data_IF_674710122720
#
_entry.id   IF_674710122720
#
_cell.length_a   1.000
_cell.length_b   1.000
_cell.length_c   1.000
_cell.angle_alpha   90.00
_cell.angle_beta   90.00
_cell.angle_gamma   90.00
#
_symmetry.space_group_name_H-M   'P 1'
#
loop_
_entity.id
_entity.type
_entity.pdbx_description
1 polymer ?
#
# COMPACT_ATOMS: atom_id res chain seq x y z
N UNK A 1 -8.26 -96.83 -11.87
CA UNK A 1 -8.72 -95.88 -10.48
C UNK A 1 -8.71 -94.40 -10.78
N UNK A 2 -9.72 -93.80 -10.85
CA UNK A 2 -10.36 -92.58 -11.50
C UNK A 2 -9.92 -91.33 -10.09
N UNK A 3 -9.16 -90.63 -10.13
CA UNK A 3 -9.24 -88.80 -9.73
C UNK A 3 -10.26 -88.06 -10.15
N UNK A 4 -11.11 -87.87 -9.52
CA UNK A 4 -11.89 -86.57 -9.94
C UNK A 4 -11.16 -85.22 -9.09
N UNK A 5 -10.92 -84.05 -10.35
CA UNK A 5 -10.30 -82.79 -9.60
C UNK A 5 -12.01 -81.98 -9.68
N UNK A 6 -11.40 -81.61 -8.23
CA UNK A 6 -12.48 -80.70 -7.88
C UNK A 6 -12.05 -79.27 -8.53
N UNK A 7 -12.77 -78.42 -9.52
CA UNK A 7 -12.53 -77.23 -9.74
C UNK A 7 -13.36 -75.83 -9.10
N UNK A 8 -12.57 -75.33 -8.38
CA UNK A 8 -12.97 -74.29 -7.30
C UNK A 8 -13.69 -72.82 -8.36
N UNK A 9 -14.57 -72.81 -8.53
CA UNK A 9 -14.53 -71.45 -9.08
C UNK A 9 -15.05 -70.33 -7.75
N UNK A 10 -14.00 -69.54 -8.34
CA UNK A 10 -13.78 -68.25 -7.63
C UNK A 10 -14.65 -67.21 -8.02
N UNK A 11 -15.68 -66.66 -7.25
CA UNK A 11 -16.70 -65.83 -7.62
C UNK A 11 -16.27 -64.12 -7.35
N UNK A 12 -15.77 -63.54 -8.21
CA UNK A 12 -15.23 -62.10 -8.39
C UNK A 12 -16.28 -61.55 -8.14
N UNK A 13 -16.20 -60.75 -7.14
CA UNK A 13 -17.27 -59.60 -7.20
C UNK A 13 -17.45 -58.17 -7.53
N UNK A 14 -18.28 -57.50 -8.45
CA UNK A 14 -17.34 -56.29 -9.07
C UNK A 14 -17.41 -55.43 -7.90
N UNK A 15 -16.28 -54.97 -7.94
CA UNK A 15 -16.15 -53.89 -7.10
C UNK A 15 -17.23 -52.43 -7.82
N UNK A 16 -17.95 -52.19 -7.52
CA UNK A 16 -18.81 -50.73 -7.79
C UNK A 16 -17.99 -49.73 -7.02
N UNK A 17 -17.17 -49.11 -7.99
CA UNK A 17 -16.54 -47.60 -8.08
C UNK A 17 -17.90 -46.58 -8.22
N UNK A 18 -18.24 -46.08 -6.63
CA UNK A 18 -19.31 -45.68 -6.63
C UNK A 18 -18.41 -43.59 -7.54
N UNK A 19 -19.16 -43.67 -7.77
CA UNK A 19 -18.77 -42.42 -8.33
C UNK A 19 -18.62 -40.75 -7.47
N UNK A 20 -16.89 -40.73 -7.41
CA UNK A 20 -16.58 -39.72 -6.37
C UNK A 20 -17.20 -38.42 -6.74
N UNK A 21 -18.73 -38.06 -6.64
CA UNK A 21 -18.85 -36.39 -6.86
C UNK A 21 -18.46 -35.42 -6.62
N UNK A 22 -17.22 -35.37 -7.74
CA UNK A 22 -16.15 -34.16 -7.38
C UNK A 22 -17.00 -32.97 -7.43
N UNK A 23 -17.39 -31.88 -6.15
CA UNK A 23 -18.36 -31.38 -5.95
C UNK A 23 -17.14 -29.96 -6.68
N UNK A 24 -17.60 -29.81 -8.26
CA UNK A 24 -17.20 -28.94 -8.33
C UNK A 24 -17.05 -27.67 -8.23
N UNK A 25 -16.13 -26.96 -7.48
CA UNK A 25 -16.57 -25.88 -6.82
C UNK A 25 -17.22 -24.76 -7.54
N UNK A 26 -17.96 -23.93 -7.83
CA UNK A 26 -18.16 -22.68 -8.75
C UNK A 26 -16.86 -22.06 -9.25
N UNK A 27 -16.79 -21.72 -10.79
CA UNK A 27 -15.53 -20.96 -11.05
C UNK A 27 -16.05 -19.14 -10.89
N UNK A 28 -14.98 -19.02 -9.81
CA UNK A 28 -15.15 -17.52 -9.97
C UNK A 28 -14.28 -16.88 -10.59
N UNK A 29 -14.64 -15.39 -11.44
CA UNK A 29 -13.37 -15.37 -12.51
C UNK A 29 -13.57 -13.54 -12.25
N UNK A 30 -12.59 -12.92 -11.18
CA UNK A 30 -12.55 -11.35 -10.87
C UNK A 30 -11.95 -11.08 -11.92
N UNK A 31 -11.52 -9.50 -12.56
CA UNK A 31 -11.29 -8.75 -12.92
C UNK A 31 -10.43 -7.31 -11.44
N UNK A 32 -9.25 -7.70 -11.58
CA UNK A 32 -8.68 -6.79 -10.66
C UNK A 32 -7.79 -5.30 -11.07
N UNK A 33 -8.55 -4.29 -11.29
CA UNK A 33 -7.44 -3.03 -12.29
C UNK A 33 -6.87 -2.08 -10.72
N UNK A 34 -5.69 -1.78 -10.45
CA UNK A 34 -4.45 -1.57 -9.85
C UNK A 34 -4.65 0.48 -10.78
N UNK A 35 -3.81 0.80 -9.08
CA UNK A 35 -3.78 1.97 -9.43
C UNK A 35 -1.63 2.16 -9.70
N UNK A 36 -1.10 1.26 -9.97
CA UNK A 36 0.71 1.23 -9.82
C UNK A 36 0.67 0.73 -11.26
N UNK A 37 1.44 1.07 -11.70
CA UNK A 37 2.06 0.50 -13.24
C UNK A 37 3.30 -0.43 -13.33
N UNK A 38 3.18 -1.56 -14.70
CA UNK A 38 4.11 -2.78 -14.71
C UNK A 38 5.87 -2.23 -14.40
N UNK A 39 6.06 -1.13 -14.88
CA UNK A 39 7.28 -0.63 -14.11
C UNK A 39 7.60 -0.39 -12.69
N UNK A 40 6.65 -0.16 -12.01
CA UNK A 40 7.04 -0.56 -10.21
C UNK A 40 6.89 -1.95 -10.01
N UNK A 41 8.12 -2.72 -9.95
CA UNK A 41 7.70 -4.38 -10.05
C UNK A 41 7.44 -4.29 -8.52
N UNK A 42 7.87 -4.12 -7.34
CA UNK A 42 7.01 -4.54 -6.38
C UNK A 42 5.38 -3.80 -6.27
N UNK A 43 5.39 -3.12 -6.63
CA UNK A 43 3.80 -2.58 -6.50
C UNK A 43 2.71 -3.31 -7.48
N UNK A 44 3.51 -3.39 -8.97
CA UNK A 44 2.83 -4.45 -9.65
C UNK A 44 2.74 -5.91 -9.26
N UNK A 45 3.64 -6.40 -8.70
CA UNK A 45 4.48 -7.91 -8.11
C UNK A 45 3.36 -7.96 -7.37
N UNK A 46 3.00 -7.61 -6.49
CA UNK A 46 2.01 -7.35 -5.27
C UNK A 46 0.55 -8.08 -5.63
N UNK A 47 0.19 -6.91 -6.52
CA UNK A 47 -1.08 -7.68 -7.84
C UNK A 47 -1.37 -8.92 -8.39
N UNK A 48 0.19 -9.32 -8.97
CA UNK A 48 0.08 -10.25 -9.31
C UNK A 48 0.56 -11.53 -8.58
N UNK A 49 1.15 -11.53 -7.50
CA UNK A 49 0.82 -12.36 -6.32
C UNK A 49 -0.30 -12.78 -6.00
N UNK A 50 -1.09 -11.42 -6.03
CA UNK A 50 -2.42 -12.02 -5.59
C UNK A 50 -3.57 -12.76 -6.24
N UNK A 51 -3.55 -12.24 -7.81
CA UNK A 51 -4.01 -13.18 -8.24
C UNK A 51 -3.04 -14.75 -8.64
N UNK A 52 -1.91 -15.16 -8.68
CA UNK A 52 -1.46 -16.29 -8.69
C UNK A 52 -1.79 -16.96 -7.66
N UNK A 53 -1.68 -16.55 -6.05
CA UNK A 53 -1.86 -16.96 -4.95
C UNK A 53 -3.51 -17.95 -4.55
N UNK A 54 -4.20 -16.71 -5.09
CA UNK A 54 -5.61 -17.12 -4.75
C UNK A 54 -5.82 -18.39 -6.54
N UNK A 55 -5.90 -18.45 -7.34
CA UNK A 55 -5.54 -19.57 -8.37
C UNK A 55 -4.82 -20.53 -7.55
N UNK A 56 -3.95 -20.52 -6.87
CA UNK A 56 -3.24 -21.83 -6.23
C UNK A 56 -3.46 -21.91 -5.68
N UNK A 57 -3.80 -21.55 -4.59
CA UNK A 57 -4.59 -22.04 -3.34
C UNK A 57 -6.76 -22.80 -3.56
N UNK A 58 -6.82 -22.01 -4.78
CA UNK A 58 -8.40 -22.59 -5.10
C UNK A 58 -8.17 -23.41 -6.19
N UNK A 59 -6.79 -24.18 -6.51
CA UNK A 59 -6.89 -25.25 -7.38
C UNK A 59 -7.25 -24.94 -9.34
N UNK A 60 -7.10 -23.37 -9.31
CA UNK A 60 -7.96 -23.09 -10.22
C UNK A 60 -9.41 -22.66 -10.56
N UNK A 61 -9.98 -22.99 -9.57
CA UNK A 61 -11.41 -22.61 -9.45
C UNK A 61 -11.70 -21.33 -9.13
N UNK A 62 -11.17 -20.38 -8.32
CA UNK A 62 -10.99 -18.81 -8.60
C UNK A 62 -9.88 -18.31 -9.10
N UNK A 63 -10.12 -17.60 -10.29
CA UNK A 63 -8.72 -16.85 -10.97
C UNK A 63 -9.18 -15.14 -11.16
N UNK A 64 -8.25 -14.28 -11.24
CA UNK A 64 -8.34 -13.16 -11.03
C UNK A 64 -7.63 -12.59 -12.05
N UNK A 65 -7.98 -12.12 -13.10
CA UNK A 65 -7.31 -11.28 -14.22
C UNK A 65 -6.86 -9.57 -13.86
N UNK A 66 -5.69 -9.44 -14.04
CA UNK A 66 -4.84 -8.25 -13.62
C UNK A 66 -4.90 -7.40 -14.72
N UNK A 67 -5.00 -5.84 -14.32
CA UNK A 67 -5.35 -5.18 -15.58
C UNK A 67 -4.35 -3.58 -14.97
N UNK A 68 -3.82 -3.47 -15.51
CA UNK A 68 -2.64 -2.27 -15.71
C UNK A 68 -3.22 -0.65 -15.54
N UNK A 69 -3.11 0.87 -14.66
CA UNK A 69 -3.58 1.34 -15.06
C UNK A 69 -3.76 2.08 -16.57
N UNK A 70 -5.06 2.41 -16.64
CA UNK A 70 -5.66 2.89 -17.79
C UNK A 70 -6.19 2.05 -18.73
N UNK A 71 -5.69 0.67 -18.76
CA UNK A 71 -6.47 -0.99 -19.16
C UNK A 71 -7.92 -0.61 -19.23
N UNK A 72 -8.39 -0.37 -18.10
CA UNK A 72 -10.03 -0.19 -17.63
C UNK A 72 -9.85 1.11 -16.98
N UNK A 73 -9.77 1.54 -15.53
CA UNK A 73 -9.52 2.88 -15.90
C UNK A 73 -8.68 3.78 -15.17
N UNK A 74 -8.57 5.09 -15.48
CA UNK A 74 -6.74 5.55 -14.83
C UNK A 74 -6.77 4.89 -13.37
N UNK A 75 -5.07 5.31 -12.96
CA UNK A 75 -4.81 5.11 -11.87
C UNK A 75 -5.41 5.54 -10.60
N UNK A 76 -6.34 6.87 -10.16
CA UNK A 76 -6.54 7.38 -9.29
C UNK A 76 -8.03 7.15 -9.28
N UNK A 77 -9.33 6.13 -10.23
CA UNK A 77 -10.10 5.85 -10.22
C UNK A 77 -10.53 4.51 -9.81
N UNK A 78 -9.83 3.92 -9.65
CA UNK A 78 -9.71 2.73 -8.79
C UNK A 78 -10.95 2.42 -8.11
N UNK A 79 -11.17 3.07 -7.08
CA UNK A 79 -11.80 2.89 -5.77
C UNK A 79 -13.18 3.49 -6.33
N UNK A 80 -13.77 4.09 -7.24
CA UNK A 80 -14.78 4.86 -7.78
C UNK A 80 -15.17 2.97 -8.83
N UNK A 81 -14.02 2.39 -9.48
CA UNK A 81 -14.67 1.26 -10.51
C UNK A 81 -15.12 0.04 -9.77
N UNK A 82 -14.16 0.09 -8.60
CA UNK A 82 -14.61 -1.06 -7.59
C UNK A 82 -15.87 -0.86 -6.69
N UNK A 83 -16.12 0.37 -6.15
CA UNK A 83 -17.45 0.50 -5.50
C UNK A 83 -18.62 1.11 -6.54
N UNK A 84 -18.41 0.93 -7.65
CA UNK A 84 -19.61 0.90 -8.52
C UNK A 84 -19.99 -0.32 -9.12
N UNK A 85 -18.85 -1.43 -9.01
CA UNK A 85 -19.03 -2.92 -9.01
C UNK A 85 -18.71 -2.94 -11.12
N UNK A 86 -18.20 -1.78 -11.45
CA UNK A 86 -17.44 -2.51 -12.79
C UNK A 86 -16.49 -3.41 -12.92
N UNK A 87 -15.27 -3.22 -11.80
CA UNK A 87 -14.14 -4.44 -11.98
C UNK A 87 -14.78 -5.16 -10.30
N UNK A 88 -14.25 -6.36 -9.99
CA UNK A 88 -14.59 -6.98 -8.87
C UNK A 88 -13.83 -6.51 -7.49
N UNK A 89 -12.64 -6.07 -7.95
CA UNK A 89 -11.75 -5.84 -7.01
C UNK A 89 -10.69 -4.65 -7.54
N UNK A 90 -9.79 -4.19 -6.83
CA UNK A 90 -8.48 -3.60 -7.05
C UNK A 90 -7.82 -3.33 -5.88
N UNK A 91 -6.44 -3.22 -6.85
CA UNK A 91 -5.36 -2.82 -5.73
C UNK A 91 -4.51 -1.57 -6.01
N UNK A 92 -4.83 -0.61 -4.77
CA UNK A 92 -4.30 0.74 -4.52
C UNK A 92 -4.25 1.33 -3.08
N UNK A 93 -3.88 2.42 -2.82
CA UNK A 93 -3.40 3.22 -1.65
C UNK A 93 -4.88 3.67 -1.35
N UNK A 94 -5.39 4.11 -0.52
CA UNK A 94 -6.79 4.88 0.09
C UNK A 94 -6.60 6.62 -0.06
N UNK A 95 -5.39 6.95 0.48
CA UNK A 95 -5.00 8.38 0.47
C UNK A 95 -5.74 9.32 -1.04
N UNK A 96 -5.38 8.29 -2.18
CA UNK A 96 -6.08 8.82 -3.58
C UNK A 96 -6.87 9.81 -3.34
N UNK A 97 -8.13 9.07 -2.51
CA UNK A 97 -9.23 9.32 -2.36
C UNK A 97 -10.02 10.12 -1.51
N UNK A 98 -8.95 11.31 -0.79
CA UNK A 98 -9.18 11.50 0.47
C UNK A 98 -9.89 12.76 0.01
N UNK A 99 -10.06 13.29 -1.29
CA UNK A 99 -11.01 14.59 -1.91
C UNK A 99 -12.69 13.99 -1.62
N UNK A 100 -12.68 12.69 -1.52
CA UNK A 100 -13.94 12.32 -1.38
C UNK A 100 -14.50 12.14 0.33
N UNK A 101 -13.84 11.78 1.40
CA UNK A 101 -13.54 11.52 2.63
C UNK A 101 -12.11 11.54 2.77
N UNK A 102 -11.56 12.17 3.98
CA UNK A 102 -10.59 12.54 4.15
C UNK A 102 -9.76 11.81 4.93
N UNK A 103 -11.49 10.79 6.01
CA UNK A 103 -10.82 9.95 6.69
C UNK A 103 -10.17 8.38 5.95
N UNK A 104 -10.16 8.38 4.83
CA UNK A 104 -9.67 7.20 4.13
C UNK A 104 -8.34 7.12 4.21
N UNK A 105 -7.30 8.43 4.10
CA UNK A 105 -5.97 8.83 4.68
C UNK A 105 -5.58 7.85 5.60
N UNK A 106 -6.19 7.25 6.87
CA UNK A 106 -5.84 6.59 7.69
C UNK A 106 -5.96 4.99 7.15
N UNK A 107 -6.56 4.86 6.44
CA UNK A 107 -6.46 3.52 5.26
C UNK A 107 -4.83 3.08 4.65
N UNK A 108 -4.44 4.26 4.63
CA UNK A 108 -2.81 3.98 4.12
C UNK A 108 -1.78 4.75 4.99
N UNK A 109 -2.20 6.19 5.30
CA UNK A 109 -0.89 6.60 6.01
C UNK A 109 -1.06 8.52 6.41
N UNK A 110 -0.96 8.30 7.42
CA UNK A 110 -1.11 10.18 7.87
C UNK A 110 0.56 10.86 7.80
N UNK A 111 0.50 11.72 7.69
CA UNK A 111 1.58 12.88 7.72
C UNK A 111 2.04 12.43 9.36
N UNK A 112 3.36 12.14 9.37
CA UNK A 112 4.37 11.78 10.57
C UNK A 112 3.50 11.14 11.85
N UNK A 113 3.09 9.98 11.13
CA UNK A 113 2.43 9.13 11.85
C UNK A 113 3.16 7.80 12.10
N UNK A 114 2.13 6.36 11.65
CA UNK A 114 2.78 5.21 12.14
C UNK A 114 4.08 4.75 11.34
N UNK A 115 4.95 3.95 11.61
CA UNK A 115 5.85 3.14 10.65
C UNK A 115 4.99 1.63 10.37
N UNK A 116 5.40 0.82 8.92
CA UNK A 116 5.16 -0.28 9.03
C UNK A 116 4.33 -1.03 9.33
N UNK A 117 5.11 -1.53 10.61
CA UNK A 117 4.68 -2.32 11.90
C UNK A 117 3.72 -1.83 12.62
N UNK A 118 3.54 -0.59 13.24
CA UNK A 118 3.16 0.23 14.16
C UNK A 118 1.27 0.40 13.24
N UNK A 119 1.55 0.47 12.33
CA UNK A 119 0.40 0.80 11.24
C UNK A 119 -0.15 -0.78 11.16
N UNK A 120 0.50 -1.28 10.43
CA UNK A 120 0.01 -3.23 11.05
C UNK A 120 -0.50 -3.44 11.89
N UNK A 121 0.12 -3.22 13.33
CA UNK A 121 -0.60 -3.32 14.23
C UNK A 121 -1.68 -2.78 14.74
N UNK A 122 -2.04 -1.71 14.38
CA UNK A 122 -3.23 -0.69 14.53
C UNK A 122 -4.16 -1.57 13.82
N UNK A 123 -4.14 -1.87 12.37
CA UNK A 123 -5.27 -2.46 11.98
C UNK A 123 -5.33 -3.85 11.72
N UNK A 124 -4.88 -4.55 12.41
CA UNK A 124 -4.85 -5.75 12.52
C UNK A 124 -5.72 -6.08 14.22
N UNK A 125 -4.60 -5.60 15.13
CA UNK A 125 -4.93 -5.63 16.40
C UNK A 125 -5.33 -4.81 17.71
N UNK A 126 -5.43 -3.28 16.89
CA UNK A 126 -5.54 -2.04 17.41
C UNK A 126 -7.00 -1.52 17.33
N UNK A 127 -7.99 -2.22 16.16
CA UNK A 127 -9.46 -1.88 16.18
C UNK A 127 -9.41 -0.75 14.73
N UNK A 128 -8.40 -0.74 14.06
CA UNK A 128 -7.84 0.39 12.75
C UNK A 128 -9.01 -0.39 11.93
N UNK A 129 -9.23 -1.46 11.63
CA UNK A 129 -10.23 -2.38 10.21
C UNK A 129 -11.27 -1.77 11.02
N UNK A 130 -11.61 -2.25 12.03
CA UNK A 130 -13.56 -2.15 12.64
C UNK A 130 -13.76 -0.52 12.11
N UNK A 131 -12.96 0.37 12.89
CA UNK A 131 -13.07 1.52 12.67
C UNK A 131 -13.09 2.35 11.30
N UNK A 132 -12.25 1.78 10.30
CA UNK A 132 -12.44 2.00 9.12
C UNK A 132 -13.48 1.32 8.06
N UNK A 133 -14.21 0.31 9.11
CA UNK A 133 -15.76 -0.43 8.16
C UNK A 133 -15.90 0.13 7.84
N UNK A 134 -16.70 1.20 7.97
CA UNK A 134 -17.62 2.07 7.98
C UNK A 134 -17.42 3.18 6.52
N UNK A 135 -16.53 3.75 6.69
CA UNK A 135 -15.63 4.67 5.84
C UNK A 135 -15.58 4.35 4.56
N UNK A 136 -15.01 2.58 4.53
CA UNK A 136 -15.15 1.96 3.29
C UNK A 136 -16.50 1.41 2.68
N UNK A 137 -17.23 0.91 3.58
CA UNK A 137 -18.93 0.45 3.19
C UNK A 137 -19.55 1.53 2.56
N UNK A 138 -19.25 2.78 2.80
CA UNK A 138 -19.90 3.92 2.34
C UNK A 138 -19.17 4.34 0.63
N UNK A 139 -18.18 3.86 0.54
CA UNK A 139 -17.15 3.65 -0.67
C UNK A 139 -17.99 2.37 -1.56
N UNK A 140 -18.96 1.65 -1.59
CA UNK A 140 -19.29 0.08 -1.45
C UNK A 140 -17.93 -0.73 -1.67
N UNK A 141 -17.39 -0.59 -0.55
CA UNK A 141 -16.15 -1.60 -0.94
C UNK A 141 -15.67 -2.25 0.66
N UNK A 142 -14.95 -3.27 0.60
CA UNK A 142 -14.88 -3.74 1.59
C UNK A 142 -13.35 -3.68 1.23
N UNK A 143 -12.20 -2.55 2.44
CA UNK A 143 -10.99 -3.03 2.05
C UNK A 143 -10.12 -4.15 2.99
N UNK A 144 -8.81 -4.42 2.14
CA UNK A 144 -7.82 -5.94 2.60
C UNK A 144 -6.82 -5.16 2.74
N UNK A 145 -5.99 -4.68 4.51
CA UNK A 145 -4.55 -4.34 3.75
C UNK A 145 -3.77 -5.91 3.43
N UNK A 146 -2.47 -5.23 2.54
CA UNK A 146 -2.23 -6.40 1.76
C UNK A 146 -0.58 -6.14 1.46
N UNK A 147 -0.19 -4.76 1.19
CA UNK A 147 1.26 -4.41 1.34
C UNK A 147 1.76 -3.24 1.44
N UNK A 148 2.95 -2.69 2.14
CA UNK A 148 3.38 -1.79 2.78
C UNK A 148 4.64 -1.76 2.01
N UNK A 149 5.01 -0.25 2.30
CA UNK A 149 5.98 -0.09 1.49
C UNK A 149 7.25 0.17 2.01
N UNK A 150 7.10 0.16 3.39
CA UNK A 150 7.83 0.63 4.67
C UNK A 150 8.69 2.42 4.13
N UNK A 151 9.23 2.39 5.14
CA UNK A 151 9.45 3.66 5.28
C UNK A 151 9.71 4.31 3.75
N UNK A 152 9.41 5.70 3.60
CA UNK A 152 9.68 6.38 2.31
C UNK A 152 10.83 7.17 2.35
N UNK A 153 11.37 8.11 1.09
CA UNK A 153 12.09 9.28 1.27
C UNK A 153 11.07 10.24 0.72
N UNK A 154 12.10 11.72 1.28
CA UNK A 154 11.34 13.21 1.39
C UNK A 154 11.46 13.78 0.07
N UNK A 155 11.26 12.54 -0.92
CA UNK A 155 11.15 13.21 -2.42
C UNK A 155 12.46 13.71 -3.16
N UNK A 156 11.96 13.91 -4.43
CA UNK A 156 13.16 14.31 -5.42
C UNK A 156 13.13 16.10 -5.82
N UNK A 157 13.81 16.85 -6.09
CA UNK A 157 13.72 18.47 -5.77
C UNK A 157 14.80 18.74 -6.94
N UNK A 158 14.49 19.60 -7.59
CA UNK A 158 15.01 20.28 -8.87
C UNK A 158 16.01 21.45 -8.08
N UNK A 159 15.78 22.34 -6.73
CA UNK A 159 16.35 23.05 -6.32
C UNK A 159 16.52 22.46 -4.54
N UNK A 160 17.82 23.16 -4.28
CA UNK A 160 17.52 23.02 -2.48
C UNK A 160 17.00 23.49 -1.47
N UNK A 161 15.86 22.92 -0.80
CA UNK A 161 15.49 23.52 0.52
C UNK A 161 16.36 23.60 1.72
N UNK A 162 16.83 25.11 2.01
CA UNK A 162 17.44 25.05 3.16
C UNK A 162 16.59 26.10 4.53
N UNK A 163 15.49 26.48 4.09
CA UNK A 163 14.69 27.03 4.65
C UNK A 163 13.07 26.74 4.69
N UNK A 164 12.10 26.84 5.76
CA UNK A 164 10.68 27.24 5.32
C UNK A 164 9.92 28.00 4.03
N UNK A 165 11.23 29.15 3.97
CA UNK A 165 11.06 30.19 3.26
C UNK A 165 11.25 29.69 1.53
N UNK A 166 11.92 28.15 1.06
CA UNK A 166 12.19 27.83 0.23
C UNK A 166 10.82 27.11 -0.29
N UNK A 167 10.00 26.56 0.52
CA UNK A 167 8.75 26.00 -0.11
C UNK A 167 7.70 27.00 -0.59
N UNK A 168 8.11 28.40 -0.61
CA UNK A 168 6.77 29.17 -1.35
C UNK A 168 6.88 28.96 -2.56
N UNK A 169 5.37 28.76 -3.30
CA UNK A 169 5.38 29.12 -4.76
C UNK A 169 6.10 27.46 -5.00
N UNK A 170 6.79 26.42 -4.39
CA UNK A 170 7.33 25.51 -4.96
C UNK A 170 6.47 24.56 -5.45
N UNK A 171 6.41 23.87 -6.58
CA UNK A 171 5.00 22.91 -7.23
C UNK A 171 5.45 21.83 -7.18
N UNK A 172 5.05 20.70 -6.31
CA UNK A 172 5.30 19.40 -6.10
C UNK A 172 4.55 18.97 -5.73
N UNK A 173 4.50 17.53 -6.58
CA UNK A 173 3.83 16.27 -6.67
C UNK A 173 3.87 15.73 -5.45
N UNK A 174 2.72 15.21 -4.38
CA UNK A 174 2.22 14.98 -3.54
C UNK A 174 1.27 14.46 -3.36
N UNK A 175 0.76 13.43 -2.84
CA UNK A 175 -0.55 12.52 -2.22
C UNK A 175 -0.89 12.71 -1.02
N UNK A 176 -2.02 12.56 -1.07
CA UNK A 176 -2.87 12.37 0.51
C UNK A 176 -2.96 13.46 1.37
N UNK A 177 -2.58 13.29 2.49
CA UNK A 177 -2.78 14.90 3.25
C UNK A 177 -1.92 15.55 3.27
N UNK A 178 -0.57 14.90 3.17
CA UNK A 178 0.21 15.90 3.05
C UNK A 178 0.61 17.09 1.53
N UNK A 179 -0.29 17.15 0.62
CA UNK A 179 -0.59 18.40 -0.16
C UNK A 179 -1.21 19.14 0.62
N UNK A 180 -2.68 19.18 1.58
CA UNK A 180 -2.55 20.18 2.45
C UNK A 180 -2.08 20.77 3.34
N UNK A 181 -1.18 19.94 4.05
CA UNK A 181 -0.51 20.56 5.01
C UNK A 181 0.69 21.35 4.25
N UNK A 182 1.51 21.09 3.38
CA UNK A 182 2.38 21.71 2.29
C UNK A 182 1.52 23.09 1.52
N UNK A 183 0.54 22.92 1.38
CA UNK A 183 -0.26 24.06 0.84
C UNK A 183 -0.45 25.33 2.03
N UNK A 184 0.02 24.99 3.46
CA UNK A 184 0.16 26.07 4.42
C UNK A 184 1.21 26.43 4.41
N UNK A 185 2.39 26.25 4.41
CA UNK A 185 3.50 26.65 3.95
C UNK A 185 4.02 27.01 2.21
N UNK A 186 3.10 27.56 1.67
CA UNK A 186 3.11 28.14 0.27
C UNK A 186 3.24 27.14 -1.15
N UNK A 187 3.29 25.84 -0.87
CA UNK A 187 3.58 25.05 -1.65
C UNK A 187 2.26 24.91 -2.41
N UNK A 188 2.65 24.48 -3.73
CA UNK A 188 1.37 24.05 -4.82
C UNK A 188 1.62 22.59 -5.03
N UNK A 189 0.69 22.11 -4.37
CA UNK A 189 0.66 20.99 -4.46
C UNK A 189 -0.29 20.14 -5.67
N UNK A 190 0.48 18.76 -6.19
CA UNK A 190 0.12 18.41 -7.15
C UNK A 190 -0.42 17.04 -7.42
N UNK A 191 -1.53 16.40 -7.51
CA UNK A 191 -1.52 14.65 -7.46
C UNK A 191 -1.30 14.46 -9.22
N UNK A 192 -0.06 13.35 -9.28
CA UNK A 192 -0.23 12.88 -10.36
C UNK A 192 -0.19 11.02 -10.45
N UNK A 193 -0.54 10.43 -11.77
CA UNK A 193 -0.53 8.51 -10.99
C UNK A 193 1.26 8.98 -11.35
N UNK A 194 2.32 7.56 -11.73
CA UNK A 194 3.74 7.23 -11.67
C UNK A 194 3.87 7.55 -12.91
N UNK A 195 3.15 7.22 -14.09
CA UNK A 195 3.71 7.89 -15.22
C UNK A 195 3.67 8.74 -15.64
N UNK A 196 3.16 10.29 -15.30
CA UNK A 196 2.81 11.20 -15.36
C UNK A 196 4.18 12.30 -14.55
N UNK A 197 4.78 11.53 -13.50
CA UNK A 197 5.83 12.01 -12.74
C UNK A 197 6.54 12.64 -13.49
N UNK A 198 7.58 11.72 -14.05
CA UNK A 198 8.92 11.68 -14.67
C UNK A 198 8.56 12.93 -15.95
N UNK A 199 7.76 12.98 -16.54
CA UNK A 199 7.15 14.19 -17.41
C UNK A 199 6.97 15.08 -17.03
N UNK A 200 6.49 15.58 -15.84
CA UNK A 200 6.09 16.92 -15.32
C UNK A 200 7.47 17.10 -15.09
N UNK A 201 8.12 16.68 -14.00
CA UNK A 201 9.14 16.99 -13.45
C UNK A 201 10.08 17.10 -15.11
N UNK A 202 10.42 16.68 -16.10
CA UNK A 202 11.62 16.82 -16.73
C UNK A 202 11.08 18.38 -17.40
N UNK A 203 9.80 18.30 -17.85
CA UNK A 203 9.13 19.64 -18.55
C UNK A 203 9.01 21.07 -17.78
N UNK A 204 9.00 20.94 -16.12
CA UNK A 204 9.15 21.74 -15.31
C UNK A 204 8.06 22.23 -14.76
N UNK A 205 6.82 21.06 -14.96
CA UNK A 205 5.65 21.77 -14.65
C UNK A 205 5.09 21.19 -13.20
N UNK A 206 6.35 20.28 -12.42
CA UNK A 206 6.19 20.32 -10.76
C UNK A 206 7.81 20.60 -10.52
N UNK A 207 8.61 21.32 -9.67
CA UNK A 207 9.49 21.13 -8.98
C UNK A 207 10.32 20.43 -8.20
N UNK A 208 9.76 19.44 -8.11
CA UNK A 208 9.94 18.05 -7.11
C UNK A 208 8.85 17.28 -7.22
N UNK A 209 8.72 16.00 -6.79
CA UNK A 209 7.79 14.74 -6.47
C UNK A 209 8.56 14.34 -5.14
N UNK A 210 7.54 13.08 -4.65
CA UNK A 210 7.54 12.12 -4.21
C UNK A 210 7.05 10.62 -4.82
N UNK A 211 7.41 9.64 -4.76
CA UNK A 211 6.85 8.18 -4.93
C UNK A 211 6.57 7.29 -3.81
N UNK A 212 8.03 6.74 -3.50
CA UNK A 212 7.91 5.77 -2.58
C UNK A 212 9.38 5.82 -2.23
N UNK A 213 10.58 5.15 -2.93
CA UNK A 213 11.75 5.37 -2.54
C UNK A 213 12.88 4.48 -3.38
N UNK A 214 14.05 5.14 -3.13
CA UNK A 214 15.35 4.14 -3.83
C UNK A 214 15.14 3.48 -4.87
N UNK A 215 14.43 2.58 -4.92
CA UNK A 215 14.24 1.32 -5.70
C UNK A 215 12.70 1.62 -7.05
N UNK A 216 11.76 2.12 -6.91
CA UNK A 216 11.17 2.80 -7.59
C UNK A 216 11.36 3.67 -7.80
N UNK A 217 11.84 5.09 -6.89
CA UNK A 217 12.35 6.33 -7.72
C UNK A 217 13.72 6.14 -8.86
N UNK A 218 14.73 5.41 -8.81
CA UNK A 218 15.44 4.80 -9.46
C UNK A 218 14.59 4.47 -10.87
N UNK A 219 13.71 3.65 -10.80
CA UNK A 219 13.07 2.83 -12.38
C UNK A 219 12.30 4.08 -12.68
N UNK A 220 11.57 4.62 -12.28
CA UNK A 220 11.23 5.98 -12.83
C UNK A 220 11.68 7.04 -12.94
N UNK A 221 13.43 7.13 -12.78
CA UNK A 221 14.09 7.97 -13.54
C UNK A 221 14.58 9.34 -12.83
N UNK A 222 13.40 9.89 -11.85
CA UNK A 222 13.59 10.41 -11.18
C UNK A 222 15.04 11.28 -10.83
N UNK A 223 16.00 10.53 -10.50
CA UNK A 223 17.24 11.40 -10.46
C UNK A 223 18.11 12.09 -11.65
N UNK A 224 17.27 11.53 -12.78
CA UNK A 224 18.07 12.21 -14.21
C UNK A 224 17.25 13.66 -14.37
N UNK A 225 16.23 14.01 -13.61
CA UNK A 225 15.75 14.98 -13.76
C UNK A 225 16.17 16.60 -12.49
N UNK A 226 16.27 15.59 -11.04
CA UNK A 226 16.39 16.13 -10.07
C UNK A 226 17.21 15.72 -9.32
N UNK A 227 18.40 16.33 -9.07
CA UNK A 227 19.44 16.11 -8.14
C UNK A 227 19.37 15.97 -6.59
N UNK A 228 18.58 16.53 -6.16
CA UNK A 228 18.46 16.40 -4.55
C UNK A 228 17.33 15.96 -3.87
N UNK A 229 17.32 14.40 -3.30
CA UNK A 229 17.09 13.65 -2.88
C UNK A 229 16.93 13.51 -1.05
N UNK A 230 15.43 14.20 -0.59
CA UNK A 230 15.65 14.33 0.23
C UNK A 230 14.91 13.25 1.57
N UNK A 231 15.46 12.81 2.84
CA UNK A 231 14.86 12.56 3.46
C UNK A 231 14.63 13.11 5.12
N UNK A 232 13.73 12.46 5.89
CA UNK A 232 13.03 11.74 6.04
C UNK A 232 11.91 12.10 5.09
N UNK A 233 10.80 10.96 4.38
CA UNK A 233 9.51 11.62 4.54
C UNK A 233 8.72 11.13 5.02
N UNK A 234 8.35 12.70 5.99
CA UNK A 234 7.62 13.17 7.18
C UNK A 234 6.31 12.57 7.20
N UNK A 235 5.82 12.92 5.50
CA UNK A 235 4.48 12.08 5.21
C UNK A 235 4.24 10.97 5.32
N UNK A 236 5.32 10.26 5.10
CA UNK A 236 4.69 8.44 4.81
C UNK A 236 6.05 8.00 5.93
N UNK A 237 6.00 8.02 6.53
CA UNK A 237 6.82 6.69 7.34
C UNK A 237 6.60 5.17 6.90
N UNK A 238 4.90 5.28 6.58
CA UNK A 238 5.05 3.46 5.53
C UNK A 238 3.68 3.76 4.61
N UNK A 239 3.78 3.59 3.57
CA UNK A 239 2.32 3.51 2.58
C UNK A 239 1.82 1.97 2.98
N UNK A 240 0.25 1.85 3.11
CA UNK A 240 -0.60 0.67 3.73
C UNK A 240 -1.31 0.38 2.53
N UNK A 241 -0.64 -0.51 1.00
CA UNK A 241 -1.51 -0.78 0.16
C UNK A 241 -2.77 -1.55 0.48
N UNK A 242 -3.95 -1.59 -0.29
CA UNK A 242 -4.84 -2.37 -0.06
C UNK A 242 -5.69 -2.83 -0.87
N UNK A 243 -6.15 -4.25 -0.84
CA UNK A 243 -7.03 -5.08 -1.85
C UNK A 243 -8.90 -4.31 -1.46
N UNK A 244 -9.35 -3.41 -2.70
CA UNK A 244 -10.58 -3.37 -2.56
C UNK A 244 -11.36 -4.00 -3.05
N UNK A 245 -12.41 -4.79 -2.43
CA UNK A 245 -13.11 -5.78 -3.12
C UNK A 245 -14.51 -4.66 -3.13
N UNK A 246 -15.68 -4.89 -4.18
CA UNK A 246 -17.42 -4.48 -4.41
C UNK A 246 -17.43 -4.98 -3.28
N UNK A 247 -18.42 -5.28 -2.30
CA UNK A 247 -19.27 -5.54 -1.11
C UNK A 247 -20.38 -6.55 -2.06
N UNK A 248 -20.94 -6.42 -3.09
CA UNK A 248 -21.55 -7.68 -3.59
C UNK A 248 -21.23 -8.52 -4.36
N UNK A 249 -19.34 -8.50 -4.58
CA UNK A 249 -18.64 -9.53 -5.43
C UNK A 249 -18.08 -10.09 -4.36
N UNK A 250 -18.05 -9.60 -2.94
CA UNK A 250 -17.43 -10.10 -1.53
C UNK A 250 -18.75 -11.21 -1.45
N UNK A 251 -19.76 -10.35 -0.68
CA UNK A 251 -21.06 -11.19 -0.12
C UNK A 251 -21.21 -12.40 -1.04
N UNK A 252 -21.41 -12.30 -2.67
CA UNK A 252 -21.23 -13.65 -3.39
C UNK A 252 -20.29 -14.73 -3.59
N UNK A 253 -19.19 -14.22 -2.84
CA UNK A 253 -18.21 -15.79 -2.74
C UNK A 253 -18.30 -16.54 -1.65
N UNK A 254 -17.85 -17.99 -2.02
CA UNK A 254 -17.83 -19.05 -0.74
C UNK A 254 -17.31 -18.65 0.13
N UNK A 255 -17.38 -18.61 1.86
CA UNK A 255 -16.86 -18.32 3.16
C UNK A 255 -15.02 -19.15 2.54
N UNK A 256 -15.11 -20.19 2.22
CA UNK A 256 -13.63 -20.71 1.92
C UNK A 256 -12.99 -19.79 1.22
N UNK A 257 -13.42 -19.31 -0.21
CA UNK A 257 -12.69 -18.23 -0.81
C UNK A 257 -12.07 -16.53 -0.19
N UNK A 258 -13.34 -16.22 0.25
CA UNK A 258 -12.82 -14.97 1.16
C UNK A 258 -11.65 -14.99 2.13
N UNK A 259 -12.03 -16.54 2.93
CA UNK A 259 -10.67 -16.89 3.90
C UNK A 259 -9.71 -17.42 2.86
N UNK A 260 -9.53 -17.79 1.71
CA UNK A 260 -8.12 -17.64 0.81
C UNK A 260 -7.99 -16.22 0.40
N UNK A 261 -8.80 -15.11 0.13
CA UNK A 261 -8.53 -13.88 0.04
C UNK A 261 -7.19 -13.33 1.15
N UNK A 262 -7.96 -13.46 2.27
CA UNK A 262 -7.23 -13.14 4.15
C UNK A 262 -6.54 -13.46 3.99
N UNK A 263 -5.76 -15.14 3.46
CA UNK A 263 -4.98 -15.12 4.24
C UNK A 263 -3.86 -15.03 2.95
N UNK A 264 -4.06 -14.58 1.01
CA UNK A 264 -3.21 -13.94 0.58
C UNK A 264 -2.85 -12.31 0.90
N UNK A 265 -3.98 -12.04 1.32
CA UNK A 265 -3.11 -10.60 1.76
C UNK A 265 -2.51 -10.52 2.71
N UNK A 266 -2.37 -11.46 4.00
CA UNK A 266 -1.26 -11.35 4.64
C UNK A 266 0.23 -11.45 4.64
N UNK A 267 -0.17 -12.53 3.24
CA UNK A 267 1.13 -13.34 2.57
C UNK A 267 2.05 -12.36 1.87
N UNK A 268 1.08 -11.04 1.00
CA UNK A 268 1.21 -10.05 0.34
C UNK A 268 2.01 -8.85 1.21
N UNK A 269 1.48 -8.84 2.24
CA UNK A 269 2.12 -8.08 3.44
C UNK A 269 3.24 -8.29 3.56
N UNK A 270 3.54 -9.38 4.20
CA UNK A 270 4.98 -9.65 4.36
C UNK A 270 6.04 -9.87 3.08
N UNK A 271 5.67 -10.04 2.05
CA UNK A 271 6.28 -10.28 0.58
C UNK A 271 6.74 -8.55 -0.04
N UNK A 272 6.03 -7.81 -0.02
CA UNK A 272 5.96 -6.55 -0.65
C UNK A 272 6.95 -5.65 0.20
N UNK A 273 6.54 -5.80 1.89
CA UNK A 273 7.47 -4.84 2.93
C UNK A 273 9.04 -5.65 2.93
N UNK A 274 9.51 -6.68 2.87
CA UNK A 274 10.50 -7.18 3.01
C UNK A 274 11.26 -6.97 1.61
N UNK A 275 10.46 -7.12 0.35
CA UNK A 275 11.27 -6.71 -0.67
C UNK A 275 11.60 -5.32 -1.00
N UNK A 276 10.42 -4.53 -0.31
CA UNK A 276 11.19 -3.14 -0.44
C UNK A 276 12.21 -2.67 0.65
N UNK A 277 12.52 -2.87 1.96
CA UNK A 277 13.36 -2.98 2.38
C UNK A 277 14.68 -3.54 1.91
N UNK A 278 15.00 -4.68 1.17
CA UNK A 278 16.16 -5.32 0.53
C UNK A 278 16.39 -4.07 -0.98
N UNK A 279 15.40 -4.33 -1.47
CA UNK A 279 15.78 -3.26 -2.72
C UNK A 279 16.07 -2.25 -2.61
N UNK A 280 15.25 -1.31 -1.74
CA UNK A 280 15.81 0.36 -1.16
C UNK A 280 17.47 0.36 -0.83
N UNK A 281 17.71 -0.84 -0.05
CA UNK A 281 19.12 -0.16 0.60
C UNK A 281 20.00 -0.51 -0.99
N UNK A 282 19.53 -1.57 -1.58
CA UNK A 282 20.71 -1.72 -3.11
C UNK A 282 20.95 -0.15 -3.77
N UNK A 283 19.78 0.10 -4.25
CA UNK A 283 19.20 1.02 -4.92
C UNK A 283 19.72 2.64 -4.55
N UNK A 284 19.61 3.06 -3.34
CA UNK A 284 19.66 4.01 -2.74
C UNK A 284 21.69 3.68 -2.48
N UNK A 285 22.18 2.66 -2.54
CA UNK A 285 24.10 2.96 -2.53
C UNK A 285 24.30 3.25 -4.56
N UNK A 286 23.22 2.71 -5.17
CA UNK A 286 23.78 3.29 -7.19
C UNK A 286 23.33 4.32 -7.05
N UNK A 287 21.81 4.94 -6.69
CA UNK A 287 21.64 6.45 -7.06
C UNK A 287 22.94 7.50 -6.08
N UNK A 288 23.39 7.24 -5.26
CA UNK A 288 23.98 8.09 -4.43
C UNK A 288 26.05 7.74 -5.46
N UNK A 289 26.72 6.75 -5.91
CA UNK A 289 27.24 6.33 -6.43
C UNK A 289 27.56 7.05 -7.94
N UNK A 290 25.93 7.32 -8.23
CA UNK A 290 25.81 7.80 -9.54
C UNK A 290 25.56 9.79 -9.80
N UNK A 291 25.83 9.76 -8.39
CA UNK A 291 25.63 11.64 -8.05
C UNK A 291 24.34 12.04 -7.39
N UNK A 292 23.81 11.26 -6.97
CA UNK A 292 22.44 11.78 -6.48
C UNK A 292 22.75 12.50 -5.00
N UNK A 293 22.51 13.11 -4.82
CA UNK A 293 22.68 14.50 -3.96
C UNK A 293 21.90 13.74 -2.49
N UNK A 294 21.70 13.15 -1.69
CA UNK A 294 21.33 13.30 0.01
C UNK A 294 20.99 14.05 0.32
N UNK A 295 19.85 14.72 0.97
CA UNK A 295 19.45 15.95 2.06
C UNK A 295 18.67 15.64 2.80
N UNK A 296 19.01 16.02 3.94
CA UNK A 296 18.03 16.29 5.26
C UNK A 296 17.39 17.18 5.32
N UNK A 297 16.19 16.87 5.32
CA UNK A 297 15.03 17.96 5.80
C UNK A 297 15.65 19.02 6.52
N UNK A 298 15.66 20.07 6.96
CA UNK A 298 16.44 21.03 7.85
C UNK A 298 15.07 21.26 9.32
N UNK A 299 15.62 21.32 10.20
CA UNK A 299 14.88 21.02 11.48
C UNK A 299 13.59 22.06 11.59
N UNK A 300 13.58 23.26 10.89
CA UNK A 300 13.23 24.13 11.32
C UNK A 300 11.53 23.47 9.81
N UNK A 301 12.24 22.76 8.74
CA UNK A 301 11.38 22.27 7.74
C UNK A 301 10.49 21.92 8.43
N UNK A 302 11.00 20.68 9.08
CA UNK A 302 9.99 18.98 9.97
C UNK A 302 9.12 20.13 10.88
N UNK A 303 9.94 20.68 11.80
CA UNK A 303 8.99 21.47 12.62
C UNK A 303 8.06 22.44 11.53
N UNK A 304 7.81 23.23 10.68
CA UNK A 304 6.97 24.01 10.11
C UNK A 304 5.64 23.41 9.70
N UNK A 305 6.37 21.42 9.28
CA UNK A 305 5.59 20.40 8.24
C UNK A 305 4.76 20.05 9.64
N UNK A 306 5.39 19.56 10.76
CA UNK A 306 4.21 19.46 12.40
C UNK A 306 3.35 20.35 12.32
N UNK A 307 3.87 21.08 12.71
CA UNK A 307 2.51 22.34 12.96
C UNK A 307 1.67 22.75 12.20
N UNK A 308 1.56 22.47 10.99
CA UNK A 308 1.25 22.78 9.72
C UNK A 308 0.27 21.25 9.88
N UNK A 309 0.37 20.35 9.96
CA UNK A 309 -0.22 18.37 9.99
C UNK A 309 -1.25 18.91 11.29
N UNK A 310 -0.28 19.51 12.20
CA UNK A 310 -1.32 19.79 13.63
C UNK A 310 -2.36 20.57 13.25
N UNK A 311 -2.24 21.34 12.75
CA UNK A 311 -3.50 22.13 12.20
C UNK A 311 -4.56 21.67 11.69
N UNK A 312 -3.79 20.93 10.01
CA UNK A 312 -4.69 20.51 9.03
C UNK A 312 -5.50 19.23 9.95
N UNK A 313 -5.33 18.57 10.60
CA UNK A 313 -5.88 17.57 11.38
C UNK A 313 -7.25 18.23 12.29
N UNK A 314 -6.64 19.37 13.34
CA UNK A 314 -7.77 20.01 13.56
C UNK A 314 -8.91 20.39 12.43
N UNK A 315 -8.44 20.83 11.61
CA UNK A 315 -9.52 21.85 10.91
C UNK A 315 -10.17 20.73 9.92
N UNK A 316 -9.36 19.33 9.85
CA UNK A 316 -10.27 18.56 9.20
C UNK A 316 -11.57 17.61 10.00
N UNK A 317 -10.64 17.52 11.61
CA UNK A 317 -12.10 17.40 12.30
C UNK A 317 -13.06 17.99 12.83
N UNK A 318 -12.98 19.41 12.83
CA UNK A 318 -14.01 20.74 13.32
C UNK A 318 -15.44 20.47 11.77
N UNK A 319 -14.65 20.03 10.79
CA UNK A 319 -15.98 19.61 9.77
C UNK A 319 -16.37 18.62 9.21
N UNK A 320 -15.42 17.26 10.39
CA UNK A 320 -15.49 16.12 10.03
C UNK A 320 -15.53 14.90 10.64
N UNK A 321 -17.05 14.64 11.68
CA UNK A 321 -17.01 14.20 12.66
C UNK A 321 -16.51 12.79 12.99
N UNK A 322 -16.36 12.40 11.50
CA UNK A 322 -16.14 10.45 11.39
C UNK A 322 -14.45 10.61 11.03
N UNK A 323 -13.74 11.66 10.44
CA UNK A 323 -12.43 11.90 10.46
C UNK A 323 -12.04 12.18 11.92
N UNK A 324 -12.62 13.04 12.70
CA UNK A 324 -12.33 13.05 14.36
C UNK A 324 -12.55 12.00 15.02
N UNK A 325 -13.42 10.99 14.82
CA UNK A 325 -13.69 9.90 16.11
C UNK A 325 -12.11 8.93 15.29
N UNK A 326 -12.18 8.99 14.53
CA UNK A 326 -11.11 8.33 13.82
C UNK A 326 -9.55 8.54 14.18
N UNK A 327 -9.35 9.61 13.97
CA UNK A 327 -8.02 10.38 14.24
C UNK A 327 -8.13 10.50 16.05
N UNK A 328 -8.77 10.23 16.50
CA UNK A 328 -8.63 10.15 18.33
C UNK A 328 -8.36 8.89 18.45
N UNK A 329 -8.95 7.72 18.06
CA UNK A 329 -8.43 6.51 18.07
C UNK A 329 -7.53 6.11 17.62
N UNK A 330 -7.14 6.91 16.57
CA UNK A 330 -5.69 6.71 15.97
C UNK A 330 -4.14 7.10 16.12
N UNK A 331 -4.83 8.67 16.95
CA UNK A 331 -3.23 9.18 17.73
C UNK A 331 -3.45 8.43 18.87
N UNK A 332 -4.19 7.96 19.63
CA UNK A 332 -3.82 7.17 20.72
C UNK A 332 -3.23 6.15 20.72
N UNK A 333 -3.38 4.97 19.66
CA UNK A 333 -2.59 3.99 19.24
C UNK A 333 -1.29 4.55 18.95
N UNK A 334 -1.23 5.53 18.17
CA UNK A 334 0.10 6.04 17.57
C UNK A 334 1.08 6.31 18.97
N UNK A 335 0.78 7.13 19.84
CA UNK A 335 1.45 7.48 21.04
C UNK A 335 1.88 6.21 21.81
N UNK A 336 0.91 5.69 21.94
CA UNK A 336 1.16 4.02 22.59
C UNK A 336 2.07 3.32 22.12
N UNK A 337 2.31 2.90 20.90
CA UNK A 337 3.14 2.45 20.12
C UNK A 337 4.64 2.55 19.94
N UNK A 338 4.30 4.56 19.45
CA UNK A 338 5.60 4.74 19.64
C UNK A 338 6.65 4.81 20.98
N UNK A 339 5.61 4.98 22.26
CA UNK A 339 6.16 4.96 23.21
C UNK A 339 7.10 3.28 23.39
N UNK A 340 6.56 2.66 22.75
CA UNK A 340 6.94 0.77 22.90
C UNK A 340 8.47 0.99 21.79
N UNK A 341 8.54 1.65 21.31
CA UNK A 341 9.70 1.43 19.80
C UNK A 341 9.97 2.39 20.24
N UNK A 342 10.49 3.35 20.76
CA UNK A 342 11.53 4.40 21.83
C UNK A 342 12.34 3.28 22.84
N UNK A 343 11.15 2.32 23.79
CA UNK A 343 12.07 1.92 24.54
C UNK A 343 13.07 0.49 24.00
N UNK A 344 12.07 -0.13 23.12
CA UNK A 344 12.64 -1.43 22.51
C UNK A 344 13.50 -1.50 21.38
N UNK A 345 13.47 -0.47 20.45
CA UNK A 345 14.03 -0.57 18.78
C UNK A 345 14.95 0.79 19.02
N UNK A 346 14.61 2.09 19.30
CA UNK A 346 14.96 3.30 18.85
C UNK A 346 16.47 3.55 19.73
N UNK A 347 16.14 3.05 21.00
CA UNK A 347 17.09 3.12 22.40
C UNK A 347 18.20 2.31 21.54
N UNK A 348 18.23 1.08 20.93
CA UNK A 348 19.14 0.21 20.43
C UNK A 348 19.57 0.61 19.14
N UNK A 349 18.80 1.34 18.16
CA UNK A 349 19.36 1.75 16.86
C UNK A 349 20.27 2.84 17.44
N UNK A 350 19.69 3.65 18.03
CA UNK A 350 20.61 5.03 18.55
C UNK A 350 22.07 4.72 19.04
N UNK A 351 21.81 3.78 20.15
CA UNK A 351 23.06 3.18 20.56
C UNK A 351 24.10 2.82 19.71
N UNK A 352 23.68 2.02 18.54
CA UNK A 352 24.46 1.54 17.38
C UNK A 352 25.00 2.37 16.35
N UNK A 353 23.97 2.93 16.15
CA UNK A 353 24.29 4.05 15.51
C UNK A 353 25.59 5.15 15.95
N UNK A 354 25.69 5.13 17.32
CA UNK A 354 26.92 6.13 18.07
C UNK A 354 28.19 4.63 17.80
N UNK A 355 27.68 3.76 18.35
CA UNK A 355 29.01 2.56 18.34
C UNK A 355 29.91 2.63 17.41
N UNK A 356 29.24 2.39 16.15
CA UNK A 356 29.59 2.29 15.04
C UNK A 356 30.85 3.33 14.25
N UNK A 357 30.59 4.91 15.00
CA UNK A 357 31.13 5.84 14.27
C UNK A 357 32.58 5.74 14.74
N UNK A 358 32.92 4.83 15.62
CA UNK A 358 33.91 4.90 16.45
C UNK A 358 34.91 3.78 15.75
#
# INVERSE_FOLDING_TARGET
MKRRGLLAAGTAAPVLAAPMLANAQPQVLWRCTGSFPKSTDVLWGVQELFARRVAELTGGAFQIRNFAPGEIVPALQVLDAVGAGTVECGYTAAYYYIGKDPTLGFGTVMPFGMNARQQLAWLHHGGGREIMEEVYRDQGVIALPCSNTGAQMGGWLRKEIRTVADLKGLKFRIAGLAGGVLSKLGVIPQVLGAADIYPALERGVVDGAEWVGPHDDEKLGFHRVAPYYYYPGWWEACSQGEIQVNIKAWEALPKQYQQVIEVVTGEMQVWGTSRYDMLNMQALRRLVASGTQLRAYPREVLQACYQATQETYAEIGEKNPRFRKVHAHWDRFRRDTQGWFRVAEDSQANFLALAERG
#
